data_IF_727942275746
#
_entry.id   IF_727942275746
#
_cell.length_a   1.000
_cell.length_b   1.000
_cell.length_c   1.000
_cell.angle_alpha   90.00
_cell.angle_beta   90.00
_cell.angle_gamma   90.00
#
_symmetry.space_group_name_H-M   'P 1'
#
loop_
_entity.id
_entity.type
_entity.pdbx_description
1 polymer ?
#
# COMPACT_ATOMS: atom_id res chain seq x y z
N UNK A 1 -5.21 -0.65 -14.06
CA UNK A 1 -4.93 -1.71 -14.27
C UNK A 1 -4.44 -1.73 -12.36
N UNK A 2 -4.82 -2.95 -11.77
CA UNK A 2 -4.27 -2.80 -10.35
C UNK A 2 -3.99 -5.02 -10.26
N UNK A 3 -3.36 -4.72 -9.22
CA UNK A 3 -2.95 -6.08 -8.25
C UNK A 3 -4.37 -6.25 -8.21
N UNK A 4 -4.48 -8.40 -8.22
CA UNK A 4 -5.71 -9.20 -7.59
C UNK A 4 -6.15 -8.63 -6.42
N UNK A 5 -7.55 -8.67 -6.19
CA UNK A 5 -7.62 -9.07 -4.67
C UNK A 5 -7.44 -10.56 -3.85
N UNK A 6 -6.89 -11.43 -4.32
CA UNK A 6 -6.10 -12.55 -4.28
C UNK A 6 -4.89 -12.21 -3.31
N UNK A 7 -3.89 -11.58 -4.04
CA UNK A 7 -2.58 -10.95 -3.38
C UNK A 7 -2.69 -9.91 -2.30
N UNK A 8 -3.45 -8.75 -3.24
CA UNK A 8 -4.11 -7.42 -2.31
C UNK A 8 -5.61 -7.23 -1.83
N UNK A 9 -5.96 -8.13 -0.82
CA UNK A 9 -6.96 -8.17 -0.26
C UNK A 9 -7.51 -6.49 -0.06
N UNK A 10 -8.90 -5.81 -0.32
CA UNK A 10 -9.08 -4.72 -0.01
C UNK A 10 -9.25 -3.85 -0.99
N UNK A 11 -7.98 -3.76 -2.26
CA UNK A 11 -7.09 -3.23 -3.01
C UNK A 11 -8.76 -2.57 -3.72
N UNK A 12 -9.57 -3.27 -4.45
CA UNK A 12 -10.33 -2.66 -5.00
C UNK A 12 -11.33 -1.56 -4.38
N UNK A 13 -11.88 -2.30 -3.32
CA UNK A 13 -12.92 -1.18 -2.36
C UNK A 13 -12.00 0.04 -1.96
N UNK A 14 -10.97 0.05 -1.45
CA UNK A 14 -9.81 1.37 -1.18
C UNK A 14 -9.70 1.87 -2.43
N UNK A 15 -9.40 1.59 -3.56
CA UNK A 15 -8.97 2.24 -4.81
C UNK A 15 -9.86 2.66 -5.00
N UNK A 16 -10.94 2.42 -5.43
CA UNK A 16 -12.47 3.08 -5.55
C UNK A 16 -13.10 4.35 -4.55
N UNK A 17 -12.55 4.29 -3.36
CA UNK A 17 -12.80 4.89 -1.99
C UNK A 17 -11.87 6.42 -2.60
N UNK A 18 -10.69 6.34 -2.91
CA UNK A 18 -9.67 7.35 -3.68
C UNK A 18 -10.25 8.04 -4.32
N UNK A 19 -10.26 7.31 -4.98
CA UNK A 19 -10.74 7.86 -6.48
C UNK A 19 -12.55 8.41 -6.70
N UNK A 20 -13.43 8.14 -5.76
CA UNK A 20 -14.73 8.92 -5.32
C UNK A 20 -13.92 10.00 -4.44
N UNK A 21 -13.01 10.33 -3.45
CA UNK A 21 -12.92 11.40 -2.92
C UNK A 21 -12.62 12.80 -3.49
N UNK A 22 -12.11 12.39 -4.81
CA UNK A 22 -11.07 13.19 -5.98
C UNK A 22 -12.71 13.65 -7.14
N UNK A 23 -13.68 12.74 -6.99
CA UNK A 23 -14.65 12.96 -7.98
C UNK A 23 -14.47 12.44 -9.33
N UNK A 24 -13.12 11.69 -9.23
CA UNK A 24 -12.85 10.69 -10.32
C UNK A 24 -13.84 9.09 -9.95
N UNK A 25 -14.36 8.48 -11.42
CA UNK A 25 -14.64 7.11 -11.72
C UNK A 25 -13.76 6.52 -12.09
N UNK A 26 -13.06 5.78 -11.80
CA UNK A 26 -11.97 4.64 -12.12
C UNK A 26 -12.66 3.33 -13.01
N UNK A 27 -12.18 2.77 -13.51
CA UNK A 27 -12.58 1.46 -13.86
C UNK A 27 -11.50 0.56 -14.17
N UNK A 28 -11.28 -0.82 -13.34
CA UNK A 28 -9.84 -1.40 -13.09
C UNK A 28 -10.52 -2.26 -14.29
N UNK A 29 -9.83 -2.62 -15.42
CA UNK A 29 -10.40 -3.65 -16.79
C UNK A 29 -9.02 -4.13 -16.73
N UNK A 30 -8.07 -4.22 -15.78
CA UNK A 30 -7.16 -5.63 -15.57
C UNK A 30 -6.80 -5.86 -14.52
N UNK A 31 -6.53 -7.11 -13.80
CA UNK A 31 -5.85 -7.60 -12.57
C UNK A 31 -5.03 -8.48 -12.87
N UNK A 32 -3.95 -8.28 -12.02
CA UNK A 32 -2.08 -9.30 -11.77
C UNK A 32 -2.69 -9.85 -10.88
N UNK A 33 -2.25 -11.11 -10.43
CA UNK A 33 -1.74 -11.82 -9.40
C UNK A 33 -0.08 -11.68 -8.81
N UNK A 34 0.62 -10.82 -9.88
CA UNK A 34 2.05 -10.92 -9.88
C UNK A 34 2.16 -9.22 -10.40
N UNK A 35 2.86 -8.91 -9.19
CA UNK A 35 3.17 -7.33 -9.77
C UNK A 35 4.02 -7.24 -10.66
N UNK A 36 5.43 -8.08 -11.13
CA UNK A 36 6.04 -8.13 -11.72
C UNK A 36 5.60 -8.30 -13.39
N UNK A 37 4.29 -8.98 -13.57
CA UNK A 37 3.34 -8.56 -14.76
C UNK A 37 2.86 -7.79 -14.92
N UNK A 38 1.83 -7.27 -13.94
CA UNK A 38 1.57 -6.15 -13.65
C UNK A 38 2.42 -4.60 -14.53
N UNK A 39 3.66 -4.86 -14.05
CA UNK A 39 4.35 -4.15 -14.23
C UNK A 39 5.18 -3.91 -15.79
N UNK A 40 5.54 -5.39 -15.95
CA UNK A 40 5.73 -5.50 -17.56
C UNK A 40 4.11 -4.93 -18.44
N UNK A 41 3.23 -5.37 -18.00
CA UNK A 41 2.09 -4.79 -18.65
C UNK A 41 2.01 -3.17 -19.29
N UNK A 42 2.42 -2.23 -17.75
CA UNK A 42 2.55 -1.02 -18.10
C UNK A 42 3.92 -0.71 -18.61
N UNK A 43 5.29 -1.13 -18.97
CA UNK A 43 6.34 -1.65 -19.77
C UNK A 43 5.75 -1.48 -21.19
N UNK A 44 4.36 -2.26 -21.46
CA UNK A 44 4.20 -2.76 -22.35
C UNK A 44 3.73 -1.53 -23.21
N UNK A 45 3.21 -0.20 -22.55
CA UNK A 45 1.88 0.41 -22.53
C UNK A 45 0.42 0.56 -22.56
N UNK A 46 0.18 -0.52 -21.76
CA UNK A 46 -1.07 -1.35 -21.67
C UNK A 46 -2.36 -1.02 -20.79
N UNK A 47 -1.40 0.14 -20.00
CA UNK A 47 -2.13 1.47 -18.98
C UNK A 47 -1.29 1.71 -18.22
N UNK A 48 -1.99 2.28 -16.50
CA UNK A 48 -1.12 2.39 -15.33
C UNK A 48 -1.49 1.74 -14.03
N UNK A 49 -1.09 2.05 -13.24
CA UNK A 49 -1.54 1.33 -11.84
C UNK A 49 -1.03 2.62 -11.02
N UNK A 50 -1.64 2.42 -9.43
CA UNK A 50 -1.33 2.70 -8.44
C UNK A 50 -0.76 1.74 -7.34
N UNK A 51 0.38 1.54 -7.18
CA UNK A 51 0.97 0.31 -6.48
C UNK A 51 1.61 1.12 -4.93
N UNK A 52 2.28 -0.20 -4.10
CA UNK A 52 2.99 0.14 -3.05
C UNK A 52 4.42 0.73 -3.63
N UNK A 53 4.51 1.56 -2.42
CA UNK A 53 5.69 2.18 -2.27
C UNK A 53 6.87 1.07 -2.83
N UNK A 54 6.90 0.30 -1.99
CA UNK A 54 7.96 -1.07 -2.02
C UNK A 54 8.37 -1.67 -4.03
N UNK A 55 7.52 -0.58 -4.85
CA UNK A 55 7.80 -1.31 -5.78
C UNK A 55 9.58 -0.41 -6.50
N UNK A 56 9.35 1.02 -5.83
CA UNK A 56 10.42 1.41 -6.29
C UNK A 56 12.14 0.98 -5.69
N UNK A 57 11.76 -0.19 -4.40
CA UNK A 57 13.34 -0.66 -4.25
C UNK A 57 13.90 -1.49 -5.57
N UNK A 58 12.95 -1.51 -6.38
CA UNK A 58 13.36 -2.73 -7.89
C UNK A 58 13.44 -1.53 -8.97
N UNK A 59 14.97 -1.78 -9.85
CA UNK A 59 15.11 -0.83 -10.84
C UNK A 59 13.96 -1.52 -12.19
N UNK A 60 12.93 -0.41 -12.26
CA UNK A 60 12.00 -0.73 -13.28
C UNK A 60 12.19 0.29 -14.50
N UNK A 61 12.86 -0.80 -16.05
CA UNK A 61 13.51 -0.05 -17.49
C UNK A 61 12.18 0.66 -18.05
N UNK A 62 12.21 1.95 -18.46
CA UNK A 62 10.65 2.28 -19.03
C UNK A 62 9.75 2.26 -18.59
N UNK A 63 9.75 2.57 -17.47
CA UNK A 63 8.46 3.33 -16.72
C UNK A 63 8.80 4.75 -15.87
N UNK A 64 7.89 5.34 -15.80
CA UNK A 64 7.86 6.52 -15.10
C UNK A 64 7.20 5.90 -13.44
N UNK A 65 7.70 6.22 -12.44
CA UNK A 65 7.30 6.40 -10.96
C UNK A 65 7.17 7.60 -10.61
N UNK A 66 6.03 7.72 -10.11
CA UNK A 66 5.67 9.27 -9.23
C UNK A 66 5.07 9.33 -8.12
N UNK A 67 5.89 9.77 -7.07
CA UNK A 67 5.50 9.30 -5.91
C UNK A 67 3.93 10.32 -5.43
N UNK A 68 2.99 9.45 -5.05
CA UNK A 68 1.48 10.52 -4.68
C UNK A 68 1.48 11.40 -3.52
N UNK A 69 1.23 12.26 -3.08
CA UNK A 69 1.58 13.76 -1.90
C UNK A 69 0.22 13.91 -2.04
N UNK A 70 -0.38 13.71 -0.36
CA UNK A 70 0.16 13.13 0.59
C UNK A 70 -0.45 11.59 -0.08
N UNK A 71 0.51 10.83 1.12
CA UNK A 71 0.99 9.59 0.60
C UNK A 71 -0.65 8.64 0.98
N UNK A 72 -1.45 7.98 -0.57
CA UNK A 72 -2.58 6.70 -0.19
C UNK A 72 -2.37 5.54 0.80
N UNK A 73 -2.71 5.60 2.19
CA UNK A 73 -2.15 5.19 3.17
C UNK A 73 -3.11 3.52 2.80
N UNK A 74 -2.66 2.88 2.63
CA UNK A 74 -3.43 1.34 2.56
C UNK A 74 -3.34 0.67 4.16
N UNK A 75 -3.78 0.21 4.84
CA UNK A 75 -4.02 -0.36 6.23
C UNK A 75 -3.45 -1.67 6.26
N UNK A 76 -2.81 -2.02 7.14
CA UNK A 76 -1.77 -3.91 7.63
C UNK A 76 -1.89 -3.64 8.55
N UNK A 77 -2.23 -5.39 8.61
CA UNK A 77 -3.39 -6.02 9.92
C UNK A 77 -1.99 -7.15 9.96
N UNK A 78 -1.88 -7.15 11.24
CA UNK A 78 -1.16 -8.48 11.70
C UNK A 78 -1.92 -9.61 12.19
N UNK A 79 -1.84 -10.49 12.04
CA UNK A 79 -2.40 -11.85 12.30
C UNK A 79 -1.60 -12.78 12.04
N UNK A 80 -2.37 -14.09 13.91
CA UNK A 80 -1.31 -14.75 14.03
C UNK A 80 -1.94 -15.97 14.82
N UNK A 81 -1.29 -17.20 14.91
CA UNK A 81 -2.62 -18.43 15.50
C UNK A 81 -3.14 -17.58 17.03
N UNK A 82 -4.16 -17.84 17.17
CA UNK A 82 -4.89 -17.49 18.60
C UNK A 82 -3.51 -17.87 19.90
N UNK A 83 -3.58 -19.05 19.26
CA UNK A 83 -2.75 -19.67 20.68
C UNK A 83 -1.17 -20.10 20.88
N UNK A 84 -0.51 -18.92 19.60
CA UNK A 84 0.64 -19.32 20.07
C UNK A 84 1.56 -18.48 20.75
N UNK A 85 2.91 -19.33 21.61
CA UNK A 85 3.04 -18.96 22.40
C UNK A 85 4.60 -18.13 22.82
N UNK A 86 4.78 -18.04 21.47
CA UNK A 86 6.73 -17.82 20.90
C UNK A 86 6.68 -16.42 21.64
N UNK A 87 8.19 -16.23 22.31
CA UNK A 87 8.63 -14.96 23.01
C UNK A 87 8.57 -14.11 21.79
N UNK A 88 9.25 -14.84 20.38
CA UNK A 88 9.70 -14.10 19.33
C UNK A 88 8.24 -13.36 18.58
N UNK A 89 6.75 -14.06 19.09
CA UNK A 89 5.62 -13.20 18.98
C UNK A 89 5.36 -11.84 19.33
N UNK A 90 5.61 -12.01 20.92
CA UNK A 90 6.08 -11.03 21.93
C UNK A 90 6.65 -10.01 21.41
N UNK A 91 7.87 -10.86 21.73
CA UNK A 91 9.30 -9.39 20.43
C UNK A 91 8.33 -8.68 18.87
N UNK A 92 7.63 -8.85 18.73
CA UNK A 92 7.30 -8.94 17.14
C UNK A 92 6.42 -7.83 17.42
N UNK A 93 5.43 -7.82 17.86
CA UNK A 93 3.94 -7.16 18.53
C UNK A 93 4.88 -5.76 19.50
N UNK A 94 5.44 -5.87 20.47
CA UNK A 94 6.31 -5.09 20.94
C UNK A 94 7.02 -4.13 20.19
N UNK A 95 7.82 -4.67 18.99
CA UNK A 95 8.19 -3.58 17.73
C UNK A 95 6.89 -2.79 17.29
N UNK A 96 6.12 -3.30 16.60
CA UNK A 96 5.19 -3.22 15.68
C UNK A 96 4.03 -2.08 16.48
N UNK A 97 4.01 -1.96 17.44
CA UNK A 97 2.90 -1.20 18.37
C UNK A 97 3.14 0.00 18.85
N UNK A 98 5.16 -0.11 19.04
CA UNK A 98 5.94 1.33 19.29
C UNK A 98 6.15 1.97 17.77
N UNK A 99 5.89 1.40 17.04
CA UNK A 99 6.01 2.41 15.84
C UNK A 99 5.27 2.89 15.50
N UNK A 100 4.00 1.95 15.27
CA UNK A 100 2.32 3.28 15.60
C UNK A 100 2.18 4.06 16.46
N UNK A 101 2.50 3.91 17.63
CA UNK A 101 2.27 5.08 18.44
C UNK A 101 3.64 6.28 18.49
N UNK A 102 4.54 6.33 17.38
CA UNK A 102 5.58 7.35 17.70
C UNK A 102 5.03 8.72 16.55
N UNK A 103 4.49 7.95 15.63
CA UNK A 103 4.03 9.14 14.65
C UNK A 103 2.97 10.14 15.07
N UNK A 104 1.82 9.96 15.88
CA UNK A 104 0.65 11.07 16.52
C UNK A 104 1.61 11.87 17.38
N UNK A 105 2.77 11.82 17.84
CA UNK A 105 3.48 12.68 18.68
C UNK A 105 3.94 13.98 18.22
N UNK A 106 4.18 14.06 16.87
CA UNK A 106 5.37 15.19 16.62
C UNK A 106 4.25 16.74 15.95
N UNK A 107 3.23 16.27 15.26
CA UNK A 107 1.84 16.91 15.02
C UNK A 107 1.49 17.63 15.99
N UNK A 108 1.68 17.69 16.74
CA UNK A 108 0.63 18.41 18.38
C UNK A 108 1.62 19.32 18.79
N UNK A 109 2.90 19.34 18.02
CA UNK A 109 4.01 20.63 18.94
C UNK A 109 4.16 21.64 17.94
N UNK A 110 3.98 21.70 17.05
CA UNK A 110 3.69 22.42 15.74
C UNK A 110 2.77 24.01 16.03
N UNK A 111 1.79 23.81 16.61
CA UNK A 111 0.49 24.91 16.97
C UNK A 111 0.72 25.66 17.95
N UNK A 112 1.73 26.03 18.38
CA UNK A 112 1.92 27.40 19.05
C UNK A 112 3.27 28.23 19.23
N UNK A 113 3.30 28.50 18.29
CA UNK A 113 4.74 30.32 18.15
C UNK A 113 3.73 31.01 16.95
#
# INVERSE_FOLDING_TARGET
MAPSEKCYPGYDGWFTAICNKVGIRSKIVQVYDSDSDLIQSIRSGLGIALLPDQIKNVPHENVIIRNITPPALFSSTIVWKRDNPSSGLKAYLQVVTKITTGKNAKERRSGHA
#
